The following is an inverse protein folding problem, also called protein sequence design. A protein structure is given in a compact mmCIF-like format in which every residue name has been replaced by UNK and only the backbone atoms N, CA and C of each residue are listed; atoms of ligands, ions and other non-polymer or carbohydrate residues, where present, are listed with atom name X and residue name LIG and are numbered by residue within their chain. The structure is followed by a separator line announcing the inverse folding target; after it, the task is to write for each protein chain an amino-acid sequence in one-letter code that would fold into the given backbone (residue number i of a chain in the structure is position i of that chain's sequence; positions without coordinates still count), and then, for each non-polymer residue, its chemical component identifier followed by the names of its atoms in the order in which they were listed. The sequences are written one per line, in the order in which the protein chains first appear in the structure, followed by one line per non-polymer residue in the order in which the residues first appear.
data_IF_526283001848
#
_entry.id   IF_526283001848
#
_cell.length_a   1.000
_cell.length_b   1.000
_cell.length_c   1.000
_cell.angle_alpha   90.00
_cell.angle_beta   90.00
_cell.angle_gamma   90.00
#
_symmetry.space_group_name_H-M   'P 1'
#
loop_
_entity.id
_entity.type
_entity.pdbx_description
1 polymer ?
#
# COMPACT_ATOMS: atom_id res chain seq x y z
N UNK A 1 -27.73 -33.08 -8.61
CA UNK A 1 -28.97 -32.64 -7.08
C UNK A 1 -28.07 -31.42 -6.66
N UNK A 2 -28.40 -30.20 -7.64
CA UNK A 2 -27.53 -28.92 -7.06
C UNK A 2 -28.11 -28.57 -5.60
N UNK A 3 -26.91 -28.51 -4.45
CA UNK A 3 -27.77 -28.07 -2.92
C UNK A 3 -27.47 -27.13 -2.60
N UNK A 4 -29.16 -26.36 -2.46
CA UNK A 4 -29.28 -25.07 -2.07
C UNK A 4 -27.83 -24.62 -1.59
N UNK A 5 -27.33 -24.90 -0.70
CA UNK A 5 -25.89 -24.41 0.22
C UNK A 5 -24.86 -23.83 -0.53
N UNK A 6 -24.76 -24.62 -1.50
CA UNK A 6 -23.56 -24.73 -2.38
C UNK A 6 -24.04 -22.92 -3.54
N UNK A 7 -25.28 -23.24 -3.93
CA UNK A 7 -25.95 -21.68 -4.37
C UNK A 7 -25.11 -20.84 -3.51
N UNK A 8 -25.78 -20.82 -1.97
CA UNK A 8 -25.80 -19.54 -1.01
C UNK A 8 -23.64 -19.33 -0.72
N UNK A 9 -23.42 -20.80 -0.87
CA UNK A 9 -21.37 -20.26 -1.00
C UNK A 9 -21.02 -19.71 -1.75
N UNK A 10 -21.21 -19.98 -3.31
CA UNK A 10 -21.17 -19.45 -4.19
C UNK A 10 -21.23 -17.93 -4.14
N UNK A 11 -22.90 -17.33 -4.45
CA UNK A 11 -23.03 -16.28 -4.41
C UNK A 11 -22.01 -15.19 -3.10
N UNK A 12 -22.12 -15.42 -2.30
CA UNK A 12 -21.20 -14.92 -1.29
C UNK A 12 -19.82 -14.66 -1.48
N UNK A 13 -19.04 -15.78 -1.83
CA UNK A 13 -17.69 -16.15 -2.42
C UNK A 13 -17.56 -14.85 -3.88
N UNK A 14 -18.87 -14.68 -4.90
CA UNK A 14 -19.17 -14.22 -5.81
C UNK A 14 -18.76 -12.49 -5.44
N UNK A 15 -19.78 -12.48 -4.45
CA UNK A 15 -19.80 -11.13 -3.64
C UNK A 15 -18.84 -10.76 -3.63
N UNK A 16 -18.12 -11.70 -2.68
CA UNK A 16 -16.49 -10.77 -2.09
C UNK A 16 -15.88 -10.81 -2.98
N UNK A 17 -15.63 -10.94 -4.34
CA UNK A 17 -14.59 -11.07 -5.00
C UNK A 17 -14.81 -9.70 -5.87
N UNK A 18 -16.82 -9.67 -6.15
CA UNK A 18 -16.53 -8.38 -6.81
C UNK A 18 -16.97 -7.39 -5.99
N UNK A 19 -17.14 -7.08 -4.79
CA UNK A 19 -17.05 -6.20 -3.89
C UNK A 19 -15.38 -5.68 -3.71
N UNK A 20 -14.39 -7.02 -3.28
CA UNK A 20 -13.04 -6.79 -3.36
C UNK A 20 -12.33 -5.94 -4.71
N UNK A 21 -12.39 -6.92 -5.82
CA UNK A 21 -12.41 -5.95 -7.09
C UNK A 21 -12.66 -4.37 -7.56
N UNK A 22 -13.80 -3.86 -6.58
CA UNK A 22 -14.30 -2.65 -6.55
C UNK A 22 -13.27 -1.87 -5.06
N UNK A 23 -13.14 -2.35 -4.40
CA UNK A 23 -12.18 -1.53 -3.11
C UNK A 23 -11.23 -1.60 -2.82
N UNK A 24 -10.32 -2.48 -3.54
CA UNK A 24 -9.14 -2.73 -3.47
C UNK A 24 -8.31 -1.71 -4.12
N UNK A 25 -8.79 -1.01 -5.75
CA UNK A 25 -8.33 -0.02 -6.11
C UNK A 25 -8.51 1.24 -5.54
N UNK A 26 -9.56 1.33 -5.05
CA UNK A 26 -9.77 2.73 -4.81
C UNK A 26 -9.24 3.15 -3.37
N UNK A 27 -8.93 1.85 -2.53
CA UNK A 27 -8.10 1.96 -1.03
C UNK A 27 -6.77 2.03 -1.39
N UNK A 28 -6.53 1.11 -2.61
CA UNK A 28 -5.03 1.98 -2.85
C UNK A 28 -4.18 3.39 -3.28
N UNK A 29 -5.48 4.04 -3.29
CA UNK A 29 -5.46 5.60 -4.50
C UNK A 29 -4.66 6.15 -3.36
N UNK A 30 -3.86 6.90 -3.23
CA UNK A 30 -3.24 8.40 -2.31
C UNK A 30 -4.44 9.23 -2.08
N UNK A 31 -5.08 9.83 -2.74
CA UNK A 31 -6.14 10.06 -2.32
C UNK A 31 -7.25 9.87 -1.45
N UNK A 32 -7.08 8.11 -1.42
CA UNK A 32 -8.14 7.36 -0.03
C UNK A 32 -7.30 8.10 1.25
N UNK A 33 -5.60 7.47 1.05
CA UNK A 33 -5.35 7.85 2.37
C UNK A 33 -5.49 9.10 3.25
N UNK A 34 -5.48 9.97 1.77
CA UNK A 34 -5.36 11.01 1.78
C UNK A 34 -6.80 11.99 2.42
N UNK A 35 -7.73 10.99 2.89
CA UNK A 35 -8.88 11.46 3.57
C UNK A 35 -8.65 11.26 5.03
N UNK A 36 -8.01 10.92 5.49
CA UNK A 36 -7.54 11.13 7.28
C UNK A 36 -6.92 12.02 7.40
N UNK A 37 -7.09 12.75 8.33
CA UNK A 37 -6.31 14.27 8.78
C UNK A 37 -5.11 13.75 9.23
N UNK A 38 -4.78 12.56 9.86
CA UNK A 38 -3.73 12.11 10.21
C UNK A 38 -2.57 11.63 9.08
N UNK A 39 -3.07 11.56 8.13
CA UNK A 39 -2.19 11.24 7.17
C UNK A 39 -1.78 12.19 6.15
N UNK A 40 -2.25 13.72 6.49
CA UNK A 40 -1.98 14.55 5.24
C UNK A 40 -0.78 15.17 5.77
N UNK A 41 0.09 14.92 6.60
CA UNK A 41 1.44 15.26 6.67
C UNK A 41 2.44 13.94 5.50
N UNK A 42 1.91 12.95 5.72
CA UNK A 42 2.53 12.30 4.70
C UNK A 42 2.03 11.92 3.24
N UNK A 43 1.14 12.60 2.97
CA UNK A 43 1.01 13.06 1.66
C UNK A 43 1.36 14.35 1.39
N UNK A 44 1.40 15.40 2.12
CA UNK A 44 2.10 16.60 1.35
C UNK A 44 3.61 16.12 1.28
N UNK A 45 4.03 15.30 1.89
CA UNK A 45 5.66 15.01 1.75
C UNK A 45 5.60 13.86 0.20
N UNK A 46 4.63 13.24 0.27
CA UNK A 46 4.59 12.12 -1.41
C UNK A 46 4.48 13.20 -2.20
N UNK A 47 3.66 14.00 -2.59
CA UNK A 47 3.32 15.01 -3.44
C UNK A 47 4.71 15.62 -3.89
N UNK A 48 5.67 15.97 -2.84
CA UNK A 48 7.03 16.34 -3.26
C UNK A 48 7.83 15.70 -3.36
N UNK A 49 8.19 14.34 -3.38
CA UNK A 49 8.58 13.38 -3.25
C UNK A 49 9.41 12.66 -4.98
N UNK A 50 10.16 12.21 -5.11
CA UNK A 50 10.04 10.98 -6.79
C UNK A 50 9.52 10.48 -6.66
N UNK A 51 8.44 10.01 -5.52
CA UNK A 51 7.65 8.96 -6.13
C UNK A 51 6.10 9.50 -5.92
N UNK A 52 6.17 10.71 -6.42
CA UNK A 52 4.40 11.54 -6.26
C UNK A 52 3.73 10.62 -7.54
N UNK A 53 4.26 9.73 -8.27
CA UNK A 53 3.73 9.03 -9.40
C UNK A 53 3.18 7.72 -8.84
N UNK A 54 3.68 7.66 -8.06
CA UNK A 54 3.73 5.93 -7.26
C UNK A 54 2.65 5.98 -6.49
N UNK A 55 2.09 4.83 -6.45
CA UNK A 55 0.47 5.30 -5.41
C UNK A 55 1.13 4.55 -3.96
N UNK A 56 0.61 4.87 -2.39
CA UNK A 56 0.80 5.06 -1.12
C UNK A 56 0.96 3.15 -1.24
N UNK A 57 0.21 2.47 -1.48
CA UNK A 57 0.18 0.90 -1.17
C UNK A 57 1.39 0.00 -1.40
N UNK A 58 2.28 0.74 -3.23
CA UNK A 58 3.58 0.59 -3.27
C UNK A 58 4.98 0.40 -2.68
N UNK A 59 4.34 0.74 -1.95
CA UNK A 59 5.73 1.16 -0.92
C UNK A 59 5.06 0.48 0.23
N UNK A 60 3.80 0.63 1.34
CA UNK A 60 3.32 0.48 2.21
C UNK A 60 2.53 -1.08 2.50
N UNK A 61 2.26 -1.45 1.56
CA UNK A 61 1.90 -3.27 1.21
C UNK A 61 2.77 -4.11 0.42
N UNK A 62 3.58 -5.13 1.21
CA UNK A 62 4.11 -6.13 0.69
C UNK A 62 3.79 -6.81 -0.55
N UNK A 63 5.06 -7.01 -1.25
CA UNK A 63 4.32 -7.98 -2.42
C UNK A 63 3.71 -9.23 -2.26
N UNK A 64 2.69 -9.46 -2.79
CA UNK A 64 2.17 -10.80 -2.84
C UNK A 64 1.55 -11.00 -1.80
N UNK A 65 0.53 -12.56 -1.37
CA UNK A 65 -0.95 -12.51 -1.03
C UNK A 65 -0.50 -12.14 0.94
N UNK A 66 0.88 -12.36 1.19
CA UNK A 66 1.13 -12.46 2.76
C UNK A 66 1.04 -10.79 3.37
N UNK A 67 1.98 -9.99 2.34
CA UNK A 67 1.77 -8.59 2.30
C UNK A 67 0.32 -7.89 2.42
N UNK A 68 -0.04 -8.20 1.26
CA UNK A 68 -1.80 -8.20 1.27
C UNK A 68 -2.92 -8.31 2.36
N UNK A 69 -2.30 -9.45 3.30
CA UNK A 69 -3.16 -10.04 4.07
C UNK A 69 -2.38 -9.02 5.75
N UNK A 70 -1.58 -9.02 5.53
CA UNK A 70 -0.52 -8.24 6.99
C UNK A 70 -1.05 -7.13 6.47
N UNK A 71 -0.41 -6.18 6.12
CA UNK A 71 -0.26 -4.70 5.73
C UNK A 71 -1.36 -4.50 5.37
N UNK A 72 -2.28 -4.47 3.98
CA UNK A 72 -3.15 -4.23 3.30
C UNK A 72 -5.23 -4.20 4.16
N UNK A 73 -5.17 -5.83 4.46
CA UNK A 73 -6.25 -6.22 4.67
C UNK A 73 -6.24 -6.35 6.55
N UNK A 74 -5.34 -6.58 7.16
CA UNK A 74 -5.16 -6.80 8.42
C UNK A 74 -4.56 -5.01 9.80
N UNK A 75 -3.62 -4.49 9.07
CA UNK A 75 -3.39 -3.17 9.28
C UNK A 75 -3.86 -1.60 9.36
N UNK A 76 -3.95 -2.20 7.85
CA UNK A 76 -5.52 -0.94 6.89
C UNK A 76 -6.88 -1.20 7.71
N UNK A 77 -7.38 -2.26 8.44
CA UNK A 77 -8.54 -2.62 8.96
C UNK A 77 -8.34 -1.70 10.20
N UNK A 78 -7.50 -2.39 10.86
CA UNK A 78 -7.33 -1.68 12.34
C UNK A 78 -7.01 -0.29 12.41
N UNK A 79 -6.08 0.40 11.54
CA UNK A 79 -5.88 1.79 11.41
C UNK A 79 -7.44 2.50 11.01
N UNK A 80 -7.92 2.30 9.88
CA UNK A 80 -9.25 2.78 10.06
C UNK A 80 -10.37 2.32 11.15
N UNK A 81 -10.38 1.04 11.47
CA UNK A 81 -11.39 1.40 13.54
C UNK A 81 -10.68 1.99 13.91
N UNK A 82 -9.66 2.02 14.45
CA UNK A 82 -8.89 3.40 15.52
C UNK A 82 -9.17 4.51 14.77
N UNK A 83 -9.36 4.77 13.88
CA UNK A 83 -9.19 6.57 13.12
C UNK A 83 -10.63 6.55 13.45
N UNK A 84 -11.71 5.88 13.10
CA UNK A 84 -12.74 5.96 13.30
C UNK A 84 -13.61 5.94 14.80
N UNK A 85 -12.94 4.88 15.46
CA UNK A 85 -14.00 4.31 17.11
C UNK A 85 -13.11 4.98 17.89
N UNK A 86 -11.63 5.04 17.76
CA UNK A 86 -10.77 5.37 18.78
C UNK A 86 -9.80 6.34 18.55
N UNK A 87 -8.54 6.15 18.76
CA UNK A 87 -7.64 7.21 19.00
C UNK A 87 -6.71 7.31 18.09
N UNK A 88 -6.64 7.77 17.41
CA UNK A 88 -5.64 7.26 15.89
C UNK A 88 -4.24 8.49 16.40
N UNK A 89 -3.32 7.50 16.32
CA UNK A 89 -2.18 8.14 16.52
C UNK A 89 -1.89 9.47 15.86
N UNK A 90 -1.06 10.94 17.09
CA UNK A 90 -0.94 11.75 15.99
C UNK A 90 0.15 11.94 14.83
N UNK A 91 -0.04 13.01 14.24
CA UNK A 91 0.46 12.96 12.81
C UNK A 91 1.76 12.74 12.98
N UNK A 92 2.32 13.69 14.39
CA UNK A 92 3.72 14.00 14.15
C UNK A 92 4.44 12.86 14.85
N UNK A 93 3.63 12.02 15.59
CA UNK A 93 3.77 10.72 15.86
C UNK A 93 3.89 8.96 15.01
N UNK A 94 3.28 9.79 13.39
CA UNK A 94 2.88 8.64 12.86
C UNK A 94 4.16 8.08 12.18
N UNK A 95 4.65 6.83 12.57
CA UNK A 95 6.11 6.30 12.34
C UNK A 95 5.46 5.13 11.26
N UNK A 96 5.71 5.16 9.53
CA UNK A 96 5.65 4.00 8.76
C UNK A 96 6.75 3.34 8.38
N UNK A 97 6.83 2.08 8.89
CA UNK A 97 7.40 1.00 8.22
C UNK A 97 6.93 0.32 6.98
N UNK A 98 8.26 0.92 6.25
CA UNK A 98 8.54 0.38 4.84
C UNK A 98 9.44 -0.64 4.70
N UNK A 99 9.28 -1.86 3.71
CA UNK A 99 10.26 -2.85 4.14
C UNK A 99 11.10 -2.66 2.81
N UNK A 100 12.68 -3.03 2.93
CA UNK A 100 13.73 -2.57 1.88
C UNK A 100 13.18 -3.43 0.54
N UNK A 101 12.21 -4.70 0.67
CA UNK A 101 12.30 -5.61 -0.29
C UNK A 101 11.05 -4.91 -1.49
N UNK A 102 10.70 -3.88 -1.07
CA UNK A 102 9.37 -2.94 -1.86
C UNK A 102 10.55 -2.19 -2.83
N UNK A 103 11.53 -1.35 -2.32
CA UNK A 103 12.12 -0.62 -3.16
C UNK A 103 12.58 -1.65 -4.12
N UNK A 104 13.31 -2.64 -3.70
CA UNK A 104 14.33 -3.40 -4.72
C UNK A 104 13.16 -4.01 -5.62
N UNK A 105 11.94 -4.06 -5.39
CA UNK A 105 10.75 -4.67 -6.26
C UNK A 105 11.01 -3.33 -8.01
N UNK A 106 10.93 -2.49 -7.66
CA UNK A 106 11.33 -1.30 -8.92
C UNK A 106 12.59 -0.62 -9.25
N UNK A 107 13.76 -0.81 -8.21
CA UNK A 107 14.93 -0.54 -7.63
C UNK A 107 16.02 -2.22 -7.90
N UNK A 108 15.46 -2.33 -8.92
CA UNK A 108 16.72 -3.82 -8.89
C UNK A 108 17.93 -3.58 -9.23
N UNK A 109 18.32 -2.98 -9.35
CA UNK A 109 20.06 -2.28 -9.76
C UNK A 109 19.93 -1.29 -8.76
N UNK A 110 19.55 -1.13 -7.70
CA UNK A 110 20.44 0.00 -6.59
C UNK A 110 21.35 -0.85 -5.62
N UNK A 111 21.95 -2.33 -5.75
CA UNK A 111 22.48 -2.90 -5.20
C UNK A 111 23.74 -3.39 -6.33
N UNK A 112 23.29 -2.64 -7.33
CA UNK A 112 24.86 -3.01 -8.35
C UNK A 112 25.11 -2.19 -8.74
N UNK A 113 24.88 -0.84 -8.05
CA UNK A 113 25.85 0.92 -8.26
C UNK A 113 27.29 0.44 -7.83
N UNK A 114 27.42 -0.38 -7.17
CA UNK A 114 29.05 -0.46 -6.68
C UNK A 114 29.86 -1.40 -7.83
N UNK A 115 29.07 -1.79 -9.05
CA UNK A 115 29.74 -2.44 -10.27
C UNK A 115 29.48 -1.26 -11.48
N UNK A 116 29.20 0.09 -11.15
CA UNK A 116 29.36 0.70 -12.73
C UNK A 116 29.60 2.17 -11.77
N UNK A 117 30.83 2.50 -12.66
CA UNK A 117 31.65 3.70 -11.96
C UNK A 117 31.37 4.76 -11.96
N UNK A 118 31.39 6.05 -11.08
CA UNK A 118 30.45 6.82 -11.11
C UNK A 118 30.81 7.87 -12.38
N UNK A 119 31.42 7.19 -13.14
CA UNK A 119 31.38 8.38 -14.74
C UNK A 119 30.28 8.18 -15.60
N UNK A 120 29.79 6.47 -15.33
CA UNK A 120 28.53 6.17 -16.21
C UNK A 120 27.24 5.86 -15.47
N UNK A 121 26.84 6.69 -14.33
CA UNK A 121 25.70 7.00 -13.81
C UNK A 121 24.84 7.94 -14.68
N UNK A 122 24.20 8.02 -14.61
CA UNK A 122 22.76 8.89 -15.48
C UNK A 122 22.86 10.62 -14.55
N UNK A 123 22.86 11.25 -14.70
CA UNK A 123 22.49 12.66 -13.87
C UNK A 123 20.66 12.16 -13.70
N UNK A 124 20.13 12.52 -12.22
CA UNK A 124 21.36 13.31 -11.32
C UNK A 124 22.02 12.69 -10.25
N UNK A 125 21.91 11.45 -10.32
CA UNK A 125 22.90 10.43 -9.54
C UNK A 125 24.46 10.88 -10.29
N UNK A 126 24.97 11.10 -11.21
CA UNK A 126 25.97 11.71 -11.19
C UNK A 126 26.95 12.80 -10.49
#
# INVERSE_FOLDING_TARGET
MWKPKATAILAIVAGAIALGGAAIPLTDHPKFCATCHNIAPSYDSWVKSSHKDVACESCHVRPGLEGFLRDKAYAGTKDVLITVFGTPTDAHNLNAKVHSEVCLSCHREILRVSEVAPRDLPPPVK
#
